data_IF_342291627483
#
_entry.id   IF_342291627483
#
_cell.length_a   1.000
_cell.length_b   1.000
_cell.length_c   1.000
_cell.angle_alpha   90.00
_cell.angle_beta   90.00
_cell.angle_gamma   90.00
#
_symmetry.space_group_name_H-M   'P 1'
#
loop_
_entity.id
_entity.type
_entity.pdbx_description
1 polymer ?
#
# COMPACT_ATOMS: atom_id res chain seq x y z
N UNK A 1 -30.64 3.33 1.34
CA UNK A 1 -30.01 2.78 0.08
C UNK A 1 -28.45 3.84 -0.05
N UNK A 2 -28.18 5.34 0.63
CA UNK A 2 -27.53 6.13 0.92
C UNK A 2 -26.20 5.82 1.62
N UNK A 3 -26.79 5.10 2.80
CA UNK A 3 -26.05 4.83 4.11
C UNK A 3 -24.90 3.52 3.63
N UNK A 4 -25.38 2.53 2.31
CA UNK A 4 -24.21 2.01 1.54
C UNK A 4 -23.10 2.06 0.81
N UNK A 5 -23.77 3.07 0.13
CA UNK A 5 -23.00 3.68 -0.18
C UNK A 5 -21.80 4.84 -0.24
N UNK A 6 -22.09 5.31 1.09
CA UNK A 6 -21.22 6.30 1.97
C UNK A 6 -20.55 5.23 2.32
N UNK A 7 -20.84 4.18 3.16
CA UNK A 7 -20.20 3.63 3.43
C UNK A 7 -19.42 2.72 2.41
N UNK A 8 -19.38 2.16 1.49
CA UNK A 8 -18.38 1.65 0.29
C UNK A 8 -17.44 2.74 0.32
N UNK A 9 -17.82 4.06 -0.29
CA UNK A 9 -16.76 5.14 -0.41
C UNK A 9 -15.43 5.57 1.01
N UNK A 10 -16.00 5.47 2.17
CA UNK A 10 -15.33 5.84 3.14
C UNK A 10 -14.46 4.59 3.65
N UNK A 11 -14.61 3.02 3.24
CA UNK A 11 -13.69 2.03 3.15
C UNK A 11 -13.04 2.05 1.86
N UNK A 12 -13.43 2.04 0.90
CA UNK A 12 -12.99 2.67 -0.49
C UNK A 12 -11.90 3.01 -0.31
N UNK A 13 -11.92 4.72 0.55
CA UNK A 13 -11.01 5.98 0.23
C UNK A 13 -9.86 5.37 1.17
N UNK A 14 -10.04 4.75 2.31
CA UNK A 14 -9.22 4.19 3.57
C UNK A 14 -7.85 3.21 2.78
N UNK A 15 -8.63 2.29 1.87
CA UNK A 15 -8.27 1.25 1.30
C UNK A 15 -7.37 1.67 0.69
N UNK A 16 -7.71 2.64 -0.59
CA UNK A 16 -6.67 3.20 -1.38
C UNK A 16 -5.69 4.20 -0.80
N UNK A 17 -6.00 4.87 0.13
CA UNK A 17 -4.76 6.08 0.64
C UNK A 17 -3.97 5.80 1.85
N UNK A 18 -4.71 4.49 2.28
CA UNK A 18 -3.91 4.43 3.66
C UNK A 18 -2.90 2.96 3.39
N UNK A 19 -3.50 1.79 3.06
CA UNK A 19 -3.29 0.36 3.04
C UNK A 19 -1.77 0.22 2.50
N UNK A 20 -2.06 0.34 1.09
CA UNK A 20 -0.82 0.03 0.90
C UNK A 20 0.90 0.99 1.01
N UNK A 21 0.56 2.32 1.46
CA UNK A 21 1.48 3.37 1.74
C UNK A 21 1.76 2.53 3.39
N UNK A 22 1.16 2.06 3.95
CA UNK A 22 1.54 1.91 5.23
C UNK A 22 2.05 0.64 5.51
N UNK A 23 1.77 -0.51 4.67
CA UNK A 23 2.07 -1.78 4.24
C UNK A 23 3.69 -1.95 3.77
N UNK A 24 4.06 -0.88 2.69
CA UNK A 24 5.63 -0.56 2.17
C UNK A 24 6.21 0.07 2.96
N UNK A 25 5.81 0.85 3.78
CA UNK A 25 6.82 1.65 4.72
C UNK A 25 7.29 0.72 5.63
N UNK A 26 6.75 -0.41 6.39
CA UNK A 26 7.29 -1.23 6.95
C UNK A 26 8.03 -2.50 6.19
N UNK A 27 7.67 -2.60 5.09
CA UNK A 27 8.46 -3.14 4.43
C UNK A 27 9.77 -2.38 3.73
N UNK A 28 9.87 -1.38 3.72
CA UNK A 28 11.28 -0.61 3.40
C UNK A 28 11.82 -0.77 4.67
N UNK A 29 11.28 0.41 5.97
CA UNK A 29 11.51 0.28 7.38
C UNK A 29 11.16 -0.22 8.49
N UNK A 30 11.44 -1.61 8.42
CA UNK A 30 11.23 -2.10 9.17
C UNK A 30 11.31 -2.18 10.68
N UNK A 31 12.72 -1.16 10.88
CA UNK A 31 13.24 -0.63 12.34
C UNK A 31 12.62 0.24 12.64
N UNK A 32 12.43 0.64 13.92
CA UNK A 32 11.79 1.90 14.39
C UNK A 32 13.16 3.10 14.22
N UNK A 33 14.32 2.38 14.07
CA UNK A 33 15.10 3.32 14.38
C UNK A 33 15.95 4.15 13.14
N UNK A 34 15.25 3.46 12.18
CA UNK A 34 15.83 3.76 10.85
C UNK A 34 15.49 5.37 10.20
N UNK A 35 14.41 5.51 10.69
CA UNK A 35 13.31 6.55 10.20
C UNK A 35 12.25 7.44 11.14
N UNK A 36 12.38 8.58 11.79
CA UNK A 36 11.64 9.29 12.60
C UNK A 36 10.19 9.19 12.52
N UNK A 37 8.93 9.27 13.44
CA UNK A 37 7.62 9.22 13.45
C UNK A 37 6.83 9.74 12.07
N UNK A 38 7.67 11.38 12.02
CA UNK A 38 7.24 12.25 11.37
C UNK A 38 7.44 11.23 9.62
N UNK A 39 8.47 10.93 9.30
CA UNK A 39 8.99 10.52 8.00
C UNK A 39 8.50 9.53 7.71
N UNK A 40 8.15 8.78 9.14
CA UNK A 40 7.60 7.62 8.40
C UNK A 40 6.16 7.59 7.82
N UNK A 41 5.21 8.86 8.77
CA UNK A 41 4.01 9.30 8.59
C UNK A 41 4.45 9.80 6.90
N UNK A 42 5.18 11.01 6.77
CA UNK A 42 5.42 11.13 5.46
C UNK A 42 5.43 10.15 4.11
N UNK A 43 6.06 9.40 4.55
CA UNK A 43 6.63 8.45 3.64
C UNK A 43 5.13 7.51 3.40
N UNK A 44 4.30 7.55 4.53
CA UNK A 44 3.54 6.12 4.30
C UNK A 44 2.49 6.84 3.39
N UNK A 45 2.30 7.98 3.78
CA UNK A 45 1.15 9.33 2.48
C UNK A 45 1.85 9.27 1.29
N UNK A 46 3.07 8.73 1.13
CA UNK A 46 3.90 9.39 -0.38
C UNK A 46 3.72 7.83 -0.64
N UNK A 47 3.88 7.24 -0.55
CA UNK A 47 3.74 5.53 -0.96
C UNK A 47 2.42 5.19 -1.34
N UNK A 48 1.95 5.75 -0.28
CA UNK A 48 0.49 5.27 -0.60
C UNK A 48 0.02 6.10 -1.93
N UNK A 49 -0.22 6.74 -2.23
CA UNK A 49 -0.18 7.86 -3.89
C UNK A 49 0.37 7.14 -5.54
N UNK A 50 1.94 6.79 -4.31
CA UNK A 50 2.88 6.30 -5.26
C UNK A 50 2.21 4.90 -5.93
N UNK A 51 1.99 4.08 -4.80
CA UNK A 51 1.56 2.53 -5.30
C UNK A 51 -0.22 2.09 -5.60
N UNK A 52 -0.94 3.26 -5.60
CA UNK A 52 -2.07 3.54 -6.09
C UNK A 52 -1.78 3.94 -7.34
N UNK A 53 -1.41 5.20 -7.86
CA UNK A 53 -1.46 5.83 -9.28
C UNK A 53 -0.83 5.02 -10.33
N UNK A 54 0.18 4.46 -9.67
CA UNK A 54 1.41 4.12 -10.64
C UNK A 54 1.33 2.79 -11.41
N UNK A 55 1.03 1.58 -10.62
CA UNK A 55 0.11 0.47 -10.60
C UNK A 55 -1.33 0.70 -11.80
N UNK A 56 -1.79 1.28 -11.64
CA UNK A 56 -2.98 1.04 -12.16
C UNK A 56 -2.93 2.14 -13.53
N UNK A 57 -2.61 3.23 -13.51
CA UNK A 57 -1.67 4.08 -15.01
C UNK A 57 -0.57 2.92 -15.59
N UNK A 58 -0.03 1.90 -14.83
CA UNK A 58 1.25 1.56 -15.37
C UNK A 58 0.23 0.38 -16.01
N UNK A 59 -0.68 -0.26 -15.75
CA UNK A 59 -1.84 -1.60 -16.28
C UNK A 59 -2.23 -0.94 -17.57
N UNK A 60 -2.88 0.48 -17.50
CA UNK A 60 -3.53 1.10 -18.33
C UNK A 60 -3.14 1.72 -19.73
N UNK A 61 -1.63 1.84 -19.20
CA UNK A 61 -0.62 1.96 -20.83
C UNK A 61 -0.04 1.24 -21.57
N UNK A 62 0.49 0.01 -20.52
CA UNK A 62 1.45 -0.84 -21.23
C UNK A 62 0.37 -1.88 -21.90
N UNK A 63 -0.07 -2.67 -20.99
CA UNK A 63 -1.38 -4.32 -21.41
C UNK A 63 -2.92 -3.23 -21.79
N UNK A 64 -2.76 -1.97 -21.89
CA UNK A 64 -4.14 -1.50 -22.50
C UNK A 64 -5.29 -1.56 -21.55
N UNK A 65 -5.09 -2.31 -20.47
CA UNK A 65 -6.22 -2.77 -19.47
C UNK A 65 -7.16 -1.31 -19.07
N UNK A 66 -8.25 -1.18 -19.26
CA UNK A 66 -9.58 -0.10 -19.03
C UNK A 66 -9.52 -0.30 -17.24
N UNK A 67 -9.13 0.84 -17.05
CA UNK A 67 -9.60 1.36 -15.53
C UNK A 67 -10.78 1.52 -15.46
N UNK A 68 -11.10 0.22 -14.63
CA UNK A 68 -12.85 0.14 -14.30
C UNK A 68 -12.43 0.02 -12.51
N UNK A 69 -13.48 -0.05 -11.56
CA UNK A 69 -13.15 -0.55 -10.48
C UNK A 69 -13.02 -1.53 -9.55
N UNK A 70 -13.39 -2.94 -10.62
CA UNK A 70 -12.78 -3.89 -10.46
C UNK A 70 -10.94 -4.07 -10.63
N UNK A 71 -10.43 -3.36 -11.75
CA UNK A 71 -8.87 -3.14 -12.26
C UNK A 71 -8.33 -2.61 -11.07
N UNK A 72 -8.93 -1.66 -10.84
CA UNK A 72 -8.14 -1.05 -9.47
C UNK A 72 -8.60 -1.82 -8.24
N UNK A 73 -9.63 -2.51 -7.69
CA UNK A 73 -9.71 -3.00 -6.48
C UNK A 73 -8.48 -4.26 -6.75
N UNK A 74 -8.79 -4.67 -7.46
CA UNK A 74 -7.57 -5.68 -7.79
C UNK A 74 -6.16 -5.65 -8.07
N UNK A 75 -5.79 -4.36 -8.75
CA UNK A 75 -4.72 -3.87 -8.78
C UNK A 75 -3.77 -3.50 -7.21
N UNK A 76 -4.41 -3.00 -6.77
CA UNK A 76 -4.52 -2.24 -5.00
C UNK A 76 -4.29 -3.67 -4.21
N UNK A 77 -5.28 -4.68 -4.43
CA UNK A 77 -5.39 -5.65 -3.56
C UNK A 77 -3.37 -6.29 -3.38
N UNK A 78 -3.39 -6.71 -4.89
CA UNK A 78 -2.28 -7.39 -5.12
C UNK A 78 -1.31 -6.61 -4.83
N UNK A 79 -0.85 -5.02 -4.85
CA UNK A 79 0.39 -4.32 -4.53
C UNK A 79 0.00 -4.11 -2.86
N UNK A 80 -0.85 -4.45 -2.30
CA UNK A 80 -1.04 -4.09 -1.12
C UNK A 80 -0.37 -5.92 -0.56
N UNK A 81 -0.98 -6.74 -1.15
CA UNK A 81 -0.39 -8.25 -0.57
C UNK A 81 1.07 -8.59 -0.27
N UNK A 82 1.68 -8.02 -1.77
CA UNK A 82 3.35 -8.25 -2.20
C UNK A 82 3.99 -7.17 -1.11
N UNK A 83 3.80 -6.24 -0.96
CA UNK A 83 4.37 -5.06 0.33
C UNK A 83 3.87 -5.73 1.56
N UNK A 84 2.59 -6.05 1.98
CA UNK A 84 2.98 -6.91 3.22
C UNK A 84 3.58 -7.90 3.71
N UNK A 85 3.71 -8.70 2.46
CA UNK A 85 4.25 -10.32 2.25
C UNK A 85 5.91 -9.88 2.63
N UNK A 86 6.42 -8.74 2.30
CA UNK A 86 7.77 -8.71 2.25
C UNK A 86 7.85 -7.88 3.11
N UNK A 87 7.02 -7.16 4.29
CA UNK A 87 6.85 -6.10 5.79
C UNK A 87 6.93 -7.44 6.20
N UNK A 88 6.03 -8.58 6.76
CA UNK A 88 6.23 -9.73 7.38
C UNK A 88 7.75 -10.72 7.21
N UNK A 89 7.86 -11.26 6.07
CA UNK A 89 9.28 -11.51 5.88
C UNK A 89 10.63 -10.49 6.72
N UNK A 90 10.38 -9.05 6.53
CA UNK A 90 11.16 -8.33 6.84
C UNK A 90 11.52 -8.34 8.65
N UNK A 91 9.92 -7.96 9.23
CA UNK A 91 9.81 -7.98 10.43
C UNK A 91 10.19 -9.30 10.93
N UNK A 92 9.82 -10.23 10.12
CA UNK A 92 10.70 -12.05 11.11
C UNK A 92 11.90 -12.27 10.61
N UNK A 93 13.00 -11.48 9.98
CA UNK A 93 14.13 -11.37 9.65
C UNK A 93 14.56 -10.23 11.06
N UNK A 94 14.27 -9.78 11.09
CA UNK A 94 14.77 -8.08 12.14
C UNK A 94 14.25 -8.86 13.81
N UNK A 95 13.42 -9.42 13.82
CA UNK A 95 13.04 -10.41 14.73
C UNK A 95 13.92 -11.43 15.09
N UNK A 96 14.40 -11.82 14.24
CA UNK A 96 15.83 -13.06 14.59
C UNK A 96 16.82 -12.15 14.02
N UNK A 97 17.64 -10.92 14.44
CA UNK A 97 18.59 -10.67 14.29
C UNK A 97 19.84 -10.77 13.31
N UNK A 98 18.90 -11.24 12.53
CA UNK A 98 19.64 -11.70 11.07
C UNK A 98 20.10 -10.97 10.14
N UNK A 99 19.18 -9.35 10.32
CA UNK A 99 19.26 -7.96 9.22
C UNK A 99 20.11 -7.26 10.83
N UNK A 100 21.34 -6.19 10.71
CA UNK A 100 21.85 -5.65 11.32
C UNK A 100 21.32 -4.18 10.93
#
# INVERSE_FOLDING_TARGET
MWVFDVMRAVFGFIYVLFIPGFTATWALFPKKSEIDWIERITLSFALSIALTVLPVMFLNYWPGIPVTGWTVFFTILLVTSITALIALKRISLTRTGILP
#
